data_IF_979892860985
#
_entry.id   IF_979892860985
#
_cell.length_a   1.000
_cell.length_b   1.000
_cell.length_c   1.000
_cell.angle_alpha   90.00
_cell.angle_beta   90.00
_cell.angle_gamma   90.00
#
_symmetry.space_group_name_H-M   'P 1'
#
loop_
_entity.id
_entity.type
_entity.pdbx_description
1 polymer ?
#
# COMPACT_ATOMS: atom_id res chain seq x y z
N UNK A 1 8.67 5.03 22.21
CA UNK A 1 10.42 5.13 22.09
C UNK A 1 10.91 5.82 21.33
N UNK A 2 10.06 5.99 19.96
CA UNK A 2 10.90 7.03 19.00
C UNK A 2 10.72 7.98 19.06
N UNK A 3 9.46 8.63 19.86
CA UNK A 3 8.50 9.92 20.08
C UNK A 3 9.69 10.51 21.03
N UNK A 4 10.19 10.01 21.90
CA UNK A 4 11.00 10.27 22.83
C UNK A 4 12.43 10.65 22.69
N UNK A 5 12.86 9.64 21.76
CA UNK A 5 14.44 9.86 21.42
C UNK A 5 14.34 11.69 20.45
N UNK A 6 13.32 11.77 19.88
CA UNK A 6 13.25 13.04 19.25
C UNK A 6 12.48 14.50 20.00
N UNK A 7 12.28 13.89 21.26
CA UNK A 7 11.76 15.08 22.55
C UNK A 7 10.68 15.76 22.20
N UNK A 8 9.88 15.09 21.50
CA UNK A 8 8.36 14.84 20.37
C UNK A 8 7.79 14.16 22.30
N UNK A 9 6.33 15.03 22.75
CA UNK A 9 5.69 14.61 23.59
C UNK A 9 4.70 13.83 22.90
N UNK A 10 4.24 12.65 23.41
CA UNK A 10 3.19 11.70 23.41
C UNK A 10 1.71 12.32 23.91
N UNK A 11 1.18 12.84 22.81
CA UNK A 11 -0.08 13.72 23.61
C UNK A 11 -1.47 12.75 23.21
N UNK A 12 -0.56 11.64 22.04
CA UNK A 12 -1.95 10.26 21.74
C UNK A 12 -2.15 9.23 22.81
N UNK A 13 -3.33 9.03 22.67
CA UNK A 13 -3.57 7.63 23.27
C UNK A 13 -3.01 6.23 22.36
N UNK A 14 -2.51 5.07 22.99
CA UNK A 14 -1.94 4.04 22.46
C UNK A 14 -3.18 3.39 21.25
N UNK A 15 -2.28 3.04 20.24
CA UNK A 15 -3.30 2.99 19.49
C UNK A 15 -4.36 1.49 19.19
N UNK A 16 -5.53 1.29 19.24
CA UNK A 16 -5.75 0.15 19.90
C UNK A 16 -6.47 -0.99 18.55
N UNK A 17 -5.55 -2.18 18.16
CA UNK A 17 -6.55 -2.51 17.45
C UNK A 17 -7.92 -2.77 16.95
N UNK A 18 -8.49 -2.61 16.36
CA UNK A 18 -9.89 -2.60 16.41
C UNK A 18 -10.53 -3.88 15.64
N UNK A 19 -11.19 -4.67 15.65
CA UNK A 19 -11.63 -5.50 14.97
C UNK A 19 -12.56 -5.49 13.63
N UNK A 20 -13.53 -4.30 14.12
CA UNK A 20 -13.88 -3.61 12.39
C UNK A 20 -13.25 -3.00 11.67
N UNK A 21 -12.00 -2.83 11.52
CA UNK A 21 -11.21 -2.49 10.37
C UNK A 21 -11.37 -3.17 9.41
N UNK A 22 -11.23 -2.20 8.37
CA UNK A 22 -11.87 -2.32 6.69
C UNK A 22 -10.45 -3.22 6.59
N UNK A 23 -9.29 -2.85 6.35
CA UNK A 23 -8.05 -3.98 5.99
C UNK A 23 -7.92 -5.00 7.02
N UNK A 24 -8.28 -5.37 8.04
CA UNK A 24 -8.28 -6.26 8.99
C UNK A 24 -9.37 -7.99 8.38
N UNK A 25 -10.70 -6.73 8.26
CA UNK A 25 -11.66 -7.57 7.66
C UNK A 25 -11.17 -7.91 6.04
N UNK A 26 -10.72 -7.13 5.06
CA UNK A 26 -10.32 -8.15 4.13
C UNK A 26 -9.56 -8.99 4.62
N UNK A 27 -8.21 -9.22 5.12
CA UNK A 27 -7.58 -10.36 5.55
C UNK A 27 -8.06 -11.41 5.81
N UNK A 28 -8.79 -11.25 6.93
CA UNK A 28 -9.70 -12.29 7.19
C UNK A 28 -10.85 -12.81 6.19
N UNK A 29 -11.23 -12.04 5.06
CA UNK A 29 -11.88 -12.46 3.84
C UNK A 29 -11.27 -13.42 2.87
N UNK A 30 -9.79 -13.37 2.36
CA UNK A 30 -8.87 -13.85 1.92
C UNK A 30 -9.64 -14.91 1.70
N UNK A 31 -9.94 -15.79 0.59
CA UNK A 31 -10.08 -17.29 0.32
C UNK A 31 -9.15 -17.99 -0.31
N UNK A 32 -9.77 -19.49 -0.94
CA UNK A 32 -8.87 -20.36 -1.53
C UNK A 32 -9.56 -19.51 -3.05
N UNK A 33 -10.72 -19.35 -3.17
CA UNK A 33 -11.60 -18.44 -4.14
C UNK A 33 -10.38 -17.33 -4.43
N UNK A 34 -10.30 -16.59 -4.28
CA UNK A 34 -9.75 -15.29 -4.19
C UNK A 34 -9.76 -14.28 -3.37
N UNK A 35 -8.74 -13.16 -3.57
CA UNK A 35 -8.25 -12.22 -2.41
C UNK A 35 -10.19 -11.55 -2.06
N UNK A 36 -11.24 -11.17 -2.72
CA UNK A 36 -12.18 -10.73 -2.28
C UNK A 36 -13.13 -11.06 -3.24
N UNK A 37 -14.36 -11.20 -2.74
CA UNK A 37 -15.80 -11.19 -3.50
C UNK A 37 -16.09 -10.11 -4.24
N UNK A 38 -16.67 -10.46 -5.73
CA UNK A 38 -17.31 -9.11 -6.73
C UNK A 38 -17.66 -8.22 -6.37
N UNK A 39 -18.79 -8.73 -5.12
CA UNK A 39 -19.65 -7.23 -4.78
C UNK A 39 -19.53 -7.15 -3.21
N UNK A 40 -18.25 -7.39 -2.80
CA UNK A 40 -17.64 -7.05 -1.30
C UNK A 40 -18.04 -5.52 -0.98
N UNK A 41 -18.71 -5.09 0.20
CA UNK A 41 -18.64 -4.34 0.77
C UNK A 41 -17.42 -3.60 1.51
N UNK A 42 -16.92 -4.74 2.03
CA UNK A 42 -15.77 -4.61 2.33
C UNK A 42 -14.60 -3.69 1.70
N UNK A 43 -14.08 -4.03 0.14
CA UNK A 43 -13.82 -3.49 -0.22
C UNK A 43 -13.77 -1.50 -1.00
N UNK A 44 -15.09 -1.81 -0.69
CA UNK A 44 -15.80 -0.68 -0.64
C UNK A 44 -15.18 0.35 0.41
N UNK A 45 -15.77 -0.41 1.74
CA UNK A 45 -14.98 0.44 2.21
C UNK A 45 -13.65 0.91 2.65
N UNK A 46 -12.16 -0.28 2.48
CA UNK A 46 -11.15 -0.56 2.55
C UNK A 46 -10.04 0.81 1.55
N UNK A 47 -11.23 1.00 0.34
CA UNK A 47 -10.68 1.76 -0.50
C UNK A 47 -11.24 3.21 -0.36
N UNK A 48 -12.23 3.56 0.32
CA UNK A 48 -12.67 5.13 1.35
C UNK A 48 -11.56 4.97 2.36
N UNK A 49 -11.21 3.78 3.38
CA UNK A 49 -10.77 4.29 4.17
C UNK A 49 -9.09 4.77 4.00
N UNK A 50 -8.83 3.91 2.79
CA UNK A 50 -7.39 4.27 2.47
C UNK A 50 -7.20 5.91 1.70
N UNK A 51 -8.37 6.37 1.36
CA UNK A 51 -8.74 7.56 0.88
C UNK A 51 -8.62 8.88 2.17
N UNK A 52 -9.52 8.17 2.92
CA UNK A 52 -9.12 9.10 3.80
C UNK A 52 -8.73 8.91 5.23
N UNK A 53 -8.12 8.14 5.47
CA UNK A 53 -7.63 8.10 6.87
C UNK A 53 -6.24 8.75 6.60
N UNK A 54 -5.38 9.21 7.79
CA UNK A 54 -4.66 10.47 8.38
C UNK A 54 -3.35 9.10 8.44
N UNK A 55 -2.59 9.81 7.48
CA UNK A 55 -0.95 8.78 7.31
C UNK A 55 -0.65 8.90 8.85
N UNK A 56 -0.42 8.08 9.53
CA UNK A 56 0.38 8.09 11.11
C UNK A 56 2.04 8.14 11.08
N UNK A 57 2.48 7.28 10.27
CA UNK A 57 3.72 6.33 9.66
C UNK A 57 3.95 6.34 8.17
N UNK A 58 5.43 6.92 7.62
CA UNK A 58 5.62 6.58 5.77
C UNK A 58 7.35 6.16 6.35
N UNK A 59 7.12 5.12 5.69
CA UNK A 59 9.18 4.69 5.85
C UNK A 59 9.45 4.07 4.13
N UNK A 60 10.44 4.46 3.85
CA UNK A 60 10.82 3.50 2.14
C UNK A 60 10.96 2.23 2.85
N UNK A 61 9.90 1.72 1.80
CA UNK A 61 10.48 0.16 1.67
C UNK A 61 11.68 0.13 0.76
N UNK A 62 12.65 -0.72 1.33
CA UNK A 62 13.52 -1.60 0.76
C UNK A 62 13.38 -2.36 -0.36
N UNK A 63 11.55 -2.32 -0.56
CA UNK A 63 11.97 -2.86 -2.10
C UNK A 63 12.62 -2.37 -3.42
N UNK A 64 13.76 -2.35 -3.07
CA UNK A 64 14.30 -2.37 -4.47
C UNK A 64 14.41 -3.61 -5.01
N UNK A 65 14.00 -3.36 -6.65
CA UNK A 65 14.10 -4.01 -8.01
C UNK A 65 15.42 -4.22 -7.87
N UNK A 66 16.30 -4.35 -7.06
CA UNK A 66 17.45 -4.71 -6.66
C UNK A 66 17.80 -6.12 -6.18
N UNK A 67 18.21 -6.93 -6.86
CA UNK A 67 18.32 -8.40 -6.16
C UNK A 67 19.46 -8.36 -4.54
N UNK A 68 18.57 -8.37 -3.73
CA UNK A 68 19.03 -9.03 -2.50
C UNK A 68 17.81 -9.57 -1.64
N UNK A 69 18.46 -10.99 -2.03
CA UNK A 69 17.56 -12.20 -1.71
C UNK A 69 17.70 -12.42 0.06
N UNK A 70 17.34 -11.60 0.64
CA UNK A 70 17.05 -12.22 2.49
C UNK A 70 15.72 -11.53 3.12
N UNK A 71 14.72 -12.48 3.33
CA UNK A 71 13.54 -12.18 3.62
C UNK A 71 14.06 -12.44 5.15
N UNK A 72 13.86 -11.90 6.34
CA UNK A 72 13.57 -12.26 7.60
C UNK A 72 12.31 -11.98 8.19
N UNK A 73 11.67 -12.77 8.51
CA UNK A 73 10.13 -13.41 8.30
C UNK A 73 10.47 -13.41 10.17
N UNK A 74 11.04 -12.65 10.88
CA UNK A 74 10.78 -12.63 12.31
C UNK A 74 10.29 -11.25 12.52
N UNK A 75 10.07 -10.34 12.11
CA UNK A 75 9.38 -9.10 12.30
C UNK A 75 8.31 -8.37 11.41
N UNK A 76 7.59 -9.96 11.24
CA UNK A 76 5.83 -9.05 10.73
C UNK A 76 5.33 -8.70 11.81
N UNK A 77 5.59 -7.31 12.05
CA UNK A 77 4.12 -6.42 12.49
C UNK A 77 2.85 -6.44 11.69
N UNK A 78 2.29 -6.67 11.98
CA UNK A 78 1.04 -6.79 11.52
C UNK A 78 0.39 -5.42 11.60
N UNK A 79 1.09 -4.49 11.05
CA UNK A 79 0.53 -3.00 10.81
C UNK A 79 -0.32 -2.85 9.29
N UNK A 80 -1.66 -1.90 9.24
CA UNK A 80 -1.76 -1.75 7.98
C UNK A 80 -1.50 -0.79 7.17
N UNK A 81 -0.40 -1.49 6.47
CA UNK A 81 0.60 -0.89 5.67
C UNK A 81 0.26 -0.43 4.21
N UNK A 82 0.08 0.38 3.91
CA UNK A 82 -0.02 0.42 2.45
C UNK A 82 0.89 0.80 1.35
N UNK A 83 1.45 0.26 0.42
CA UNK A 83 2.80 0.34 -0.22
C UNK A 83 2.18 2.00 -1.32
N UNK A 84 2.20 2.62 -1.33
CA UNK A 84 2.31 4.05 -2.11
C UNK A 84 3.23 4.20 -2.70
N UNK A 85 2.67 4.07 -4.42
CA UNK A 85 3.89 4.45 -5.77
C UNK A 85 3.66 5.92 -5.11
N UNK A 86 5.44 6.73 -5.56
CA UNK A 86 5.55 8.30 -4.94
C UNK A 86 5.08 8.64 -5.97
N UNK A 87 4.19 9.99 -5.84
CA UNK A 87 4.20 10.85 -7.01
C UNK A 87 5.05 11.78 -7.40
N UNK A 88 6.49 10.96 -7.08
CA UNK A 88 7.45 11.85 -7.11
C UNK A 88 8.41 11.16 -7.98
N UNK A 89 7.87 10.10 -7.96
CA UNK A 89 8.62 9.36 -9.72
C UNK A 89 8.27 10.35 -10.74
N UNK A 90 9.44 10.09 -11.66
CA UNK A 90 9.51 11.11 -13.32
C UNK A 90 7.67 11.04 -13.76
N UNK A 91 7.13 12.07 -13.45
CA UNK A 91 5.73 11.53 -13.70
C UNK A 91 5.59 12.06 -15.57
N UNK A 92 5.02 10.33 -16.08
CA UNK A 92 4.68 10.59 -17.43
C UNK A 92 3.05 10.79 -16.77
N UNK A 93 2.42 11.66 -17.83
CA UNK A 93 1.29 12.39 -18.25
C UNK A 93 0.44 11.14 -18.64
N UNK A 94 -0.54 11.52 -18.20
CA UNK A 94 -1.92 10.69 -18.51
C UNK A 94 -1.76 9.88 -20.02
N UNK A 95 -1.80 10.87 -21.05
CA UNK A 95 -1.67 10.62 -22.55
C UNK A 95 -0.44 10.19 -22.91
N UNK A 96 0.82 10.07 -21.66
CA UNK A 96 1.95 9.65 -22.42
C UNK A 96 2.36 8.37 -22.27
N UNK A 97 2.89 7.98 -23.61
CA UNK A 97 3.03 6.61 -24.30
C UNK A 97 4.55 6.42 -23.95
N UNK A 98 4.68 5.04 -23.65
CA UNK A 98 6.45 4.51 -23.69
C UNK A 98 6.74 4.61 -24.67
N UNK A 99 7.78 5.35 -24.94
CA UNK A 99 8.92 6.22 -26.29
C UNK A 99 8.82 4.56 -26.27
N UNK A 100 9.52 4.27 -27.78
CA UNK A 100 9.69 3.24 -28.39
C UNK A 100 10.92 2.17 -28.15
N UNK A 101 11.56 3.57 -27.86
CA UNK A 101 13.48 3.25 -27.46
C UNK A 101 13.03 2.63 -26.14
N UNK A 102 12.60 2.19 -25.45
CA UNK A 102 12.44 1.64 -24.06
C UNK A 102 11.87 0.51 -24.38
N UNK A 103 13.07 -0.74 -23.80
CA UNK A 103 12.67 -1.80 -23.22
C UNK A 103 11.42 -1.87 -22.18
N UNK A 104 10.63 -3.00 -22.31
CA UNK A 104 9.76 -3.54 -21.04
C UNK A 104 10.44 -3.79 -19.74
N UNK A 105 11.25 -3.81 -19.65
CA UNK A 105 11.91 -3.65 -18.24
C UNK A 105 12.40 -2.88 -17.47
N UNK A 106 12.30 -1.67 -18.39
CA UNK A 106 12.23 -0.02 -17.78
C UNK A 106 11.00 0.22 -17.41
N UNK A 107 10.65 0.37 -16.12
CA UNK A 107 9.47 0.14 -15.42
C UNK A 107 9.27 2.06 -15.11
N UNK A 108 8.47 2.49 -15.71
CA UNK A 108 8.13 4.04 -15.16
C UNK A 108 6.71 3.40 -14.53
N UNK A 109 6.70 3.09 -13.07
CA UNK A 109 5.79 3.07 -12.18
C UNK A 109 4.60 4.03 -12.23
N UNK A 110 3.46 3.26 -12.65
CA UNK A 110 2.33 4.55 -13.09
C UNK A 110 1.08 4.58 -12.00
N UNK A 111 1.48 5.08 -11.02
CA UNK A 111 -0.11 5.12 -9.81
C UNK A 111 -1.47 4.49 -10.95
N UNK A 112 -1.99 5.30 -12.15
CA UNK A 112 -2.79 4.73 -12.89
C UNK A 112 -2.90 3.29 -13.22
N UNK A 113 -1.69 2.78 -13.17
CA UNK A 113 -1.93 1.68 -14.07
C UNK A 113 -2.15 0.55 -13.11
N UNK A 114 -1.63 0.79 -11.92
CA UNK A 114 -1.99 -0.09 -10.44
C UNK A 114 -3.18 0.58 -10.34
N UNK A 115 -4.06 1.40 -10.36
CA UNK A 115 -5.36 1.42 -9.99
C UNK A 115 -6.18 1.23 -10.53
N UNK A 116 -5.98 1.18 -12.45
CA UNK A 116 -7.09 0.64 -13.49
C UNK A 116 -6.41 -0.73 -13.60
N UNK A 117 -5.85 -1.37 -13.02
CA UNK A 117 -5.42 -3.26 -12.82
C UNK A 117 -6.52 -3.50 -12.32
N UNK A 118 -6.70 -2.96 -11.03
CA UNK A 118 -7.34 -3.06 -9.69
C UNK A 118 -9.03 -3.52 -10.14
N UNK A 119 -9.31 -1.76 -11.00
CA UNK A 119 -11.02 -2.13 -11.43
C UNK A 119 -10.87 -2.80 -12.21
N UNK A 120 -10.11 -3.39 -13.63
CA UNK A 120 -9.89 -4.39 -14.34
C UNK A 120 -9.98 -5.71 -13.96
N UNK A 121 -9.68 -6.30 -12.79
CA UNK A 121 -9.57 -6.96 -12.20
C UNK A 121 -11.20 -7.70 -11.76
N UNK A 122 -11.86 -6.35 -11.14
CA UNK A 122 -13.19 -7.03 -10.04
C UNK A 122 -14.31 -6.67 -11.15
#
# INVERSE_FOLDING_TARGET
LYMQELNLTSLTAPLMLRPEASWLQFHLGISKDGLYPRSSPTINRLLRDMQDFTTISADYSQDEKALQGACDCSQSECDASVQLTPLISPRQKRDEETPEDFFYFIDFQRHNAEIAAFHLDR
#
